data_IF_694227161871
#
_entry.id   IF_694227161871
#
_cell.length_a   1.000
_cell.length_b   1.000
_cell.length_c   1.000
_cell.angle_alpha   90.00
_cell.angle_beta   90.00
_cell.angle_gamma   90.00
#
_symmetry.space_group_name_H-M   'P 1'
#
loop_
_entity.id
_entity.type
_entity.pdbx_description
1 polymer ?
#
# COMPACT_ATOMS: atom_id res chain seq x y z
N UNK A 1 19.88 23.94 5.55
CA UNK A 1 18.27 24.39 5.65
C UNK A 1 17.88 24.46 7.19
N UNK A 2 16.78 25.28 7.74
CA UNK A 2 15.87 24.98 8.62
C UNK A 2 14.69 24.81 8.57
N UNK A 3 13.79 23.73 9.11
CA UNK A 3 12.62 23.33 9.47
C UNK A 3 11.93 24.24 10.33
N UNK A 4 11.18 24.80 10.27
CA UNK A 4 10.11 25.53 11.13
C UNK A 4 9.09 24.82 11.95
N UNK A 5 8.63 24.15 12.67
CA UNK A 5 7.44 23.31 13.46
C UNK A 5 7.06 24.66 14.14
N UNK A 6 6.02 25.42 13.97
CA UNK A 6 5.11 25.57 15.03
C UNK A 6 4.09 25.03 15.34
N UNK A 7 4.52 23.94 16.26
CA UNK A 7 3.68 22.75 17.29
C UNK A 7 4.48 22.55 18.22
N UNK A 8 3.93 22.39 19.50
CA UNK A 8 4.13 22.29 20.68
C UNK A 8 4.79 21.26 21.12
N UNK A 9 3.66 19.85 20.89
CA UNK A 9 3.73 18.75 20.22
C UNK A 9 4.17 17.55 19.76
N UNK A 10 5.01 19.00 18.67
CA UNK A 10 6.47 18.06 17.83
C UNK A 10 7.35 18.62 18.86
N UNK A 11 7.29 19.87 18.97
CA UNK A 11 9.14 20.29 20.04
C UNK A 11 9.28 19.31 20.88
N UNK A 12 7.87 18.83 21.80
CA UNK A 12 8.29 17.90 22.76
C UNK A 12 9.14 16.65 22.53
N UNK A 13 8.40 15.90 21.49
CA UNK A 13 8.25 14.70 21.39
C UNK A 13 9.75 14.57 20.56
N UNK A 14 10.10 16.05 19.68
CA UNK A 14 11.66 16.18 18.80
C UNK A 14 12.68 16.06 20.26
N UNK A 15 12.78 16.34 21.36
CA UNK A 15 13.27 16.67 22.37
C UNK A 15 13.50 15.18 23.09
N UNK A 16 12.37 14.37 23.29
CA UNK A 16 12.34 13.21 24.04
C UNK A 16 12.64 12.38 23.40
N UNK A 17 12.59 12.08 21.74
CA UNK A 17 13.37 11.32 21.12
C UNK A 17 15.20 11.22 20.86
N UNK A 18 15.48 12.67 20.90
CA UNK A 18 16.83 13.06 20.87
C UNK A 18 17.62 12.56 22.30
N UNK A 19 17.02 12.41 23.29
CA UNK A 19 17.11 11.97 24.58
C UNK A 19 17.25 10.51 24.58
N UNK A 20 16.26 10.03 24.15
CA UNK A 20 16.25 8.58 24.21
C UNK A 20 16.90 8.20 23.08
N UNK A 21 17.61 8.40 22.35
CA UNK A 21 18.66 8.06 21.27
C UNK A 21 19.81 8.52 21.63
N UNK A 22 19.98 9.80 22.31
CA UNK A 22 21.29 10.37 22.33
C UNK A 22 21.94 10.95 21.29
N UNK A 23 20.77 11.63 20.81
CA UNK A 23 21.39 12.04 18.71
C UNK A 23 20.88 13.73 19.56
N UNK A 24 21.13 14.72 18.50
CA UNK A 24 20.66 15.53 17.88
C UNK A 24 19.40 15.73 17.66
N UNK A 25 18.59 16.39 18.57
CA UNK A 25 17.10 16.74 17.62
C UNK A 25 16.60 16.36 16.14
N UNK A 26 17.76 17.49 15.21
CA UNK A 26 18.19 17.47 13.84
C UNK A 26 17.96 15.69 13.72
N UNK A 27 19.15 15.10 14.11
CA UNK A 27 19.46 13.73 13.82
C UNK A 27 18.22 13.16 14.04
N UNK A 28 17.80 12.99 15.33
CA UNK A 28 16.48 11.96 15.78
C UNK A 28 15.02 12.22 15.01
N UNK A 29 14.98 13.37 14.46
CA UNK A 29 13.47 13.89 13.82
C UNK A 29 13.92 13.27 12.20
N UNK A 30 15.23 13.69 11.73
CA UNK A 30 15.52 12.96 10.59
C UNK A 30 15.09 11.62 10.00
N UNK A 31 15.72 11.12 11.15
CA UNK A 31 15.82 9.41 11.45
C UNK A 31 14.05 8.97 11.13
N UNK A 32 13.38 9.30 12.12
CA UNK A 32 12.38 8.94 11.96
C UNK A 32 11.30 9.20 11.59
N UNK A 33 11.54 10.25 10.51
CA UNK A 33 10.06 10.41 9.50
C UNK A 33 10.96 9.80 8.06
N UNK A 34 12.42 9.67 7.68
CA UNK A 34 12.93 8.45 7.17
C UNK A 34 12.55 7.41 7.22
N UNK A 35 11.97 6.61 8.56
CA UNK A 35 11.52 5.32 8.68
C UNK A 35 10.32 5.19 8.76
N UNK A 36 9.05 6.23 9.01
CA UNK A 36 8.18 6.74 8.23
C UNK A 36 8.10 6.62 7.16
N UNK A 37 8.51 7.63 6.40
CA UNK A 37 8.44 7.34 5.02
C UNK A 37 8.10 5.81 4.35
N UNK A 38 9.72 5.70 4.78
CA UNK A 38 10.12 4.03 4.59
C UNK A 38 8.83 2.90 4.76
N UNK A 39 8.11 2.88 6.02
CA UNK A 39 7.10 2.01 6.21
C UNK A 39 6.25 2.43 5.25
N UNK A 40 6.10 3.63 4.64
CA UNK A 40 4.60 3.84 3.89
C UNK A 40 4.61 3.57 2.44
N UNK A 41 6.03 4.08 2.07
CA UNK A 41 6.21 3.01 1.03
C UNK A 41 6.19 1.57 0.54
N UNK A 42 7.01 0.65 1.82
CA UNK A 42 7.02 -0.43 1.60
C UNK A 42 5.79 -1.05 1.89
N UNK A 43 4.78 -0.58 2.12
CA UNK A 43 3.28 -0.98 2.45
C UNK A 43 2.36 -0.75 1.40
N UNK A 44 2.57 0.33 0.67
CA UNK A 44 2.22 0.73 -0.84
C UNK A 44 2.89 -0.02 -2.08
N UNK A 45 3.98 -0.30 -1.84
CA UNK A 45 5.11 -1.10 -2.69
C UNK A 45 4.59 -2.51 -2.52
N UNK A 46 3.69 -3.09 -1.85
CA UNK A 46 3.06 -4.43 -1.04
C UNK A 46 2.04 -4.81 -1.73
N UNK A 47 1.08 -3.17 -2.03
CA UNK A 47 -0.65 -3.38 -2.76
C UNK A 47 -0.11 -3.15 -3.89
N UNK A 48 1.00 -2.32 -4.25
CA UNK A 48 1.07 -2.34 -5.64
C UNK A 48 1.60 -3.34 -6.58
N UNK A 49 2.65 -4.19 -5.57
CA UNK A 49 3.32 -5.62 -5.97
C UNK A 49 1.68 -6.73 -5.78
N UNK A 50 1.30 -6.59 -5.10
CA UNK A 50 0.02 -7.33 -5.08
C UNK A 50 -1.06 -7.30 -6.54
N UNK A 51 -1.62 -6.23 -6.66
CA UNK A 51 -2.13 -5.83 -7.49
C UNK A 51 -1.71 -6.11 -8.81
N UNK A 52 -0.29 -5.59 -9.29
CA UNK A 52 0.28 -6.09 -10.67
C UNK A 52 0.45 -8.06 -10.48
N UNK A 53 0.59 -8.39 -9.88
CA UNK A 53 0.24 -10.11 -9.98
C UNK A 53 -0.89 -10.64 -9.87
N UNK A 54 -1.86 -10.00 -9.46
CA UNK A 54 -3.16 -10.27 -9.74
C UNK A 54 -4.09 -9.99 -11.43
N UNK A 55 -3.66 -8.89 -11.62
CA UNK A 55 -3.24 -8.60 -13.48
C UNK A 55 -2.70 -9.74 -14.36
N UNK A 56 -1.86 -10.33 -13.89
CA UNK A 56 -0.72 -11.15 -14.41
C UNK A 56 -1.17 -12.50 -14.38
N UNK A 57 -1.68 -12.89 -12.98
CA UNK A 57 -2.76 -14.15 -12.94
C UNK A 57 -3.78 -14.21 -14.21
N UNK A 58 -4.50 -12.78 -14.01
CA UNK A 58 -5.53 -13.01 -14.95
C UNK A 58 -5.73 -12.77 -16.47
N UNK A 59 -4.43 -11.98 -16.82
CA UNK A 59 -3.84 -12.01 -18.23
C UNK A 59 -3.62 -13.88 -18.94
N UNK A 60 -3.02 -14.51 -17.32
CA UNK A 60 -2.53 -15.68 -17.72
C UNK A 60 -3.58 -16.76 -17.89
N UNK A 61 -4.66 -16.65 -17.09
CA UNK A 61 -5.58 -17.27 -17.53
C UNK A 61 -6.54 -17.22 -18.28
N UNK A 62 -6.47 -15.90 -19.17
CA UNK A 62 -7.70 -15.48 -20.17
C UNK A 62 -6.89 -15.78 -21.04
N UNK A 63 -5.10 -16.41 -21.57
CA UNK A 63 -4.70 -16.85 -22.49
C UNK A 63 -4.88 -18.02 -22.82
N UNK A 64 -5.07 -19.01 -21.40
CA UNK A 64 -4.93 -20.51 -21.10
C UNK A 64 -6.57 -20.72 -21.54
N UNK A 65 -7.79 -20.34 -21.35
CA UNK A 65 -9.08 -20.42 -21.58
C UNK A 65 -9.11 -20.08 -23.18
N UNK A 66 -10.02 -20.94 -23.83
CA UNK A 66 -10.83 -20.67 -24.91
C UNK A 66 -11.79 -19.78 -24.60
N UNK A 67 -11.63 -18.89 -25.92
CA UNK A 67 -13.19 -17.88 -25.12
C UNK A 67 -14.20 -18.70 -25.13
N UNK A 68 -15.29 -18.50 -24.30
CA UNK A 68 -16.06 -19.37 -23.88
C UNK A 68 -17.64 -18.39 -25.26
N UNK A 69 -17.94 -19.60 -26.17
CA UNK A 69 -19.21 -19.32 -26.56
C UNK A 69 -20.25 -19.56 -26.06
N UNK A 70 -20.24 -19.26 -24.34
CA UNK A 70 -21.38 -19.52 -23.76
C UNK A 70 -21.72 -18.07 -23.05
N UNK A 71 -22.88 -17.27 -23.31
CA UNK A 71 -23.07 -16.13 -22.92
C UNK A 71 -23.28 -16.68 -21.19
N UNK A 72 -23.36 -15.06 -20.51
CA UNK A 72 -24.63 -15.44 -18.91
C UNK A 72 -26.02 -16.25 -19.62
N UNK A 73 -26.61 -15.79 -20.17
CA UNK A 73 -27.48 -16.09 -20.62
C UNK A 73 -28.31 -17.47 -20.97
N UNK A 74 -26.42 -18.27 -20.99
CA UNK A 74 -27.02 -19.47 -21.29
C UNK A 74 -26.08 -20.56 -19.90
N UNK A 75 -26.29 -20.00 -18.85
CA UNK A 75 -26.31 -20.40 -17.60
C UNK A 75 -27.36 -20.58 -17.05
N UNK A 76 -28.73 -20.28 -17.61
CA UNK A 76 -29.75 -19.99 -16.80
C UNK A 76 -31.03 -20.22 -17.43
N UNK A 77 -31.87 -20.80 -17.23
CA UNK A 77 -33.18 -21.60 -18.07
C UNK A 77 -33.88 -20.33 -18.08
N UNK A 78 -35.15 -20.36 -18.87
CA UNK A 78 -36.59 -19.08 -18.83
C UNK A 78 -36.83 -18.96 -17.11
N UNK A 79 -36.79 -19.91 -16.23
CA UNK A 79 -37.10 -19.93 -15.03
C UNK A 79 -36.16 -19.18 -13.95
N UNK A 80 -34.79 -18.88 -14.50
CA UNK A 80 -33.86 -18.44 -13.47
C UNK A 80 -33.00 -19.67 -13.02
N UNK A 81 -33.37 -20.56 -13.32
CA UNK A 81 -32.78 -21.99 -12.71
C UNK A 81 -31.40 -22.22 -13.36
N UNK A 82 -29.93 -22.72 -12.51
CA UNK A 82 -29.01 -23.23 -13.32
C UNK A 82 -29.07 -24.33 -14.36
N UNK A 83 -29.27 -24.09 -15.47
CA UNK A 83 -29.40 -25.07 -16.21
C UNK A 83 -28.55 -26.09 -17.18
#
# INVERSE_FOLDING_TARGET
>A
MALNIKNEEAQRLSRELAELTGETITTAVTVAIRERLDRIRADRESGERRAARIVDLGRQIASAVSASTMSIDDLYDDYGLPA
#
